data_IF_030969868466
#
_entry.id   IF_030969868466
#
_cell.length_a   1.000
_cell.length_b   1.000
_cell.length_c   1.000
_cell.angle_alpha   90.00
_cell.angle_beta   90.00
_cell.angle_gamma   90.00
#
_symmetry.space_group_name_H-M   'P 1'
#
loop_
_entity.id
_entity.type
_entity.pdbx_description
1 polymer ?
#
# COMPACT_ATOMS: atom_id res chain seq x y z
N UNK A 1 4.86 11.97 17.93
CA UNK A 1 5.45 11.06 17.57
C UNK A 1 4.67 10.78 16.24
N UNK A 2 5.45 10.37 15.13
CA UNK A 2 4.89 9.79 13.88
C UNK A 2 5.19 9.16 12.82
N UNK A 3 4.30 7.98 12.31
CA UNK A 3 4.67 6.91 11.63
C UNK A 3 4.80 8.04 10.02
N UNK A 4 5.96 8.23 9.38
CA UNK A 4 6.67 8.70 8.17
C UNK A 4 6.59 7.67 7.11
N UNK A 5 6.41 8.30 5.67
CA UNK A 5 7.10 6.96 4.53
C UNK A 5 7.89 7.67 3.88
N UNK A 6 8.62 7.16 3.23
CA UNK A 6 9.92 7.86 2.33
C UNK A 6 9.69 6.98 0.81
N UNK A 7 9.44 7.78 0.03
CA UNK A 7 9.38 7.37 -1.52
C UNK A 7 10.65 6.90 -1.94
N UNK A 8 12.38 7.51 -1.44
CA UNK A 8 13.23 7.13 -1.93
C UNK A 8 13.89 7.07 -0.74
N UNK A 9 15.71 6.74 -0.81
CA UNK A 9 16.45 6.67 -0.29
C UNK A 9 16.72 7.52 0.52
N UNK A 10 17.26 9.05 -0.36
CA UNK A 10 17.47 10.42 -0.27
C UNK A 10 16.66 10.91 0.64
N UNK A 11 15.30 10.50 0.83
CA UNK A 11 14.06 11.08 1.27
C UNK A 11 13.78 10.03 3.05
N UNK A 12 14.31 8.57 2.79
CA UNK A 12 14.46 8.22 3.98
C UNK A 12 15.38 8.55 5.15
N UNK A 13 16.53 8.65 4.52
CA UNK A 13 17.54 10.00 5.23
C UNK A 13 17.28 11.25 5.17
N UNK A 14 16.83 11.68 5.26
CA UNK A 14 16.34 12.88 5.72
C UNK A 14 15.26 12.91 6.73
N UNK A 15 14.04 11.68 6.67
CA UNK A 15 13.05 11.69 7.75
C UNK A 15 13.94 10.70 9.19
N UNK A 16 15.17 10.16 8.68
CA UNK A 16 15.58 9.34 9.92
C UNK A 16 16.38 10.77 10.83
N UNK A 17 16.69 11.88 10.03
CA UNK A 17 17.47 12.72 10.19
C UNK A 17 16.42 13.94 11.47
N UNK A 18 15.40 13.86 11.30
CA UNK A 18 14.12 14.74 11.65
C UNK A 18 13.90 14.09 13.19
N UNK A 19 13.11 15.12 13.93
CA UNK A 19 13.14 14.32 15.27
C UNK A 19 11.33 14.24 15.34
N UNK A 20 10.88 13.54 16.53
CA UNK A 20 9.67 13.15 16.43
C UNK A 20 9.00 11.91 15.54
N UNK A 21 9.84 11.57 14.81
CA UNK A 21 9.69 10.34 13.73
C UNK A 21 10.00 8.90 14.87
N UNK A 22 8.61 8.25 14.90
CA UNK A 22 8.66 6.76 15.66
C UNK A 22 9.09 5.67 14.84
N UNK A 23 8.35 5.01 13.94
CA UNK A 23 8.88 4.81 12.29
C UNK A 23 8.86 5.30 11.24
N UNK A 24 9.69 4.71 10.70
CA UNK A 24 9.88 5.07 8.83
C UNK A 24 9.51 3.62 8.25
N UNK A 25 8.34 4.38 6.90
CA UNK A 25 8.23 2.68 6.38
C UNK A 25 9.11 3.22 4.51
N UNK A 26 9.59 2.14 4.12
CA UNK A 26 9.99 2.22 3.03
C UNK A 26 9.33 2.03 2.17
N UNK A 27 9.06 2.95 1.10
CA UNK A 27 7.95 2.77 0.20
C UNK A 27 8.32 3.32 -1.21
N UNK A 28 9.42 2.27 -1.96
CA UNK A 28 10.28 2.31 -3.39
C UNK A 28 10.68 0.87 -3.55
N UNK A 29 10.69 0.94 -4.74
CA UNK A 29 11.25 -0.60 -5.94
C UNK A 29 12.24 -0.48 -4.58
N UNK A 30 13.31 -0.43 -4.67
CA UNK A 30 14.52 -0.74 -3.96
C UNK A 30 14.53 -1.06 -2.52
N UNK A 31 13.65 -0.34 -1.88
CA UNK A 31 13.41 -0.29 -0.67
C UNK A 31 14.07 -1.56 0.42
N UNK A 32 13.73 -2.59 -0.22
CA UNK A 32 13.82 -4.53 0.24
C UNK A 32 15.33 -4.18 0.65
N UNK A 33 16.32 -3.56 -0.39
CA UNK A 33 17.68 -3.78 -0.31
C UNK A 33 18.24 -2.89 0.79
N UNK A 34 17.38 -1.40 0.71
CA UNK A 34 17.87 -0.48 1.81
C UNK A 34 17.68 -0.85 3.60
N UNK A 35 16.39 -1.82 3.39
CA UNK A 35 15.82 -1.42 4.85
C UNK A 35 16.82 -2.20 5.63
N UNK A 36 18.05 -3.04 5.42
CA UNK A 36 19.31 -3.56 6.43
C UNK A 36 19.71 -2.02 6.71
N UNK A 37 20.38 -1.52 5.96
CA UNK A 37 21.10 -0.57 6.34
C UNK A 37 20.56 0.66 6.96
N UNK A 38 19.62 1.17 6.29
CA UNK A 38 18.19 2.15 7.08
C UNK A 38 18.16 1.63 7.99
N UNK A 39 17.53 0.19 8.72
CA UNK A 39 17.68 0.00 9.74
C UNK A 39 18.36 -0.03 11.11
N UNK A 40 19.47 -0.14 10.73
CA UNK A 40 20.80 0.15 12.00
C UNK A 40 20.72 1.55 12.02
N UNK A 41 20.34 1.99 10.89
CA UNK A 41 20.51 3.41 10.91
C UNK A 41 19.37 4.07 12.04
N UNK A 42 18.61 3.54 11.98
CA UNK A 42 16.93 3.81 12.74
C UNK A 42 17.41 3.91 14.09
N UNK A 43 17.65 2.60 14.09
CA UNK A 43 17.73 1.98 15.87
C UNK A 43 18.75 3.22 16.78
N UNK A 44 19.63 3.67 15.84
CA UNK A 44 20.43 4.71 17.05
C UNK A 44 19.74 5.55 16.95
N UNK A 45 18.95 5.85 16.44
CA UNK A 45 17.80 6.86 16.87
C UNK A 45 16.71 6.82 17.32
N UNK A 46 16.30 5.24 17.48
CA UNK A 46 14.94 4.92 18.25
C UNK A 46 13.94 4.93 17.08
N UNK A 47 14.26 4.88 16.03
CA UNK A 47 12.89 4.93 15.03
C UNK A 47 13.58 3.54 14.40
N UNK A 48 12.05 2.92 14.10
CA UNK A 48 11.63 1.64 13.22
C UNK A 48 11.66 1.93 11.68
N UNK A 49 12.30 0.96 11.65
CA UNK A 49 12.63 1.02 10.09
C UNK A 49 11.96 -0.22 9.57
N UNK A 50 11.39 -0.03 8.39
CA UNK A 50 10.44 -0.87 8.08
C UNK A 50 10.19 -0.89 6.09
N UNK A 51 10.28 -2.20 5.48
CA UNK A 51 9.57 -2.17 4.39
C UNK A 51 8.56 -3.29 4.27
N UNK A 52 7.63 -2.84 3.55
CA UNK A 52 6.17 -3.42 3.13
C UNK A 52 5.97 -3.63 1.69
N UNK A 53 6.03 -4.82 1.17
CA UNK A 53 5.85 -4.96 -0.11
C UNK A 53 4.20 -5.01 -0.69
N UNK A 54 3.26 -5.08 0.07
CA UNK A 54 1.84 -4.70 0.17
C UNK A 54 0.84 -4.26 1.28
N UNK A 55 -0.10 -3.64 0.91
CA UNK A 55 -1.15 -3.11 1.98
C UNK A 55 -2.31 -3.83 1.43
N UNK A 56 -2.99 -3.93 2.07
CA UNK A 56 -4.47 -4.79 2.04
C UNK A 56 -5.39 -3.30 2.46
N UNK A 57 -5.96 -3.40 1.40
CA UNK A 57 -7.30 -2.00 0.89
C UNK A 57 -8.61 -2.83 1.30
N UNK A 58 -9.66 -2.41 2.04
CA UNK A 58 -10.64 -2.57 1.98
C UNK A 58 -11.61 -1.97 0.85
N UNK A 59 -12.50 -2.66 0.25
CA UNK A 59 -13.04 -1.31 -1.08
C UNK A 59 -14.57 -1.83 -0.66
N UNK A 60 -15.54 -1.01 -0.14
CA UNK A 60 -16.60 -1.23 -0.21
C UNK A 60 -18.00 -1.64 -0.57
N UNK A 61 -17.63 -0.47 -2.23
CA UNK A 61 -18.31 -0.89 -3.45
C UNK A 61 -17.75 -0.75 -4.59
N UNK A 62 -18.79 -1.20 -5.47
CA UNK A 62 -18.48 -1.09 -7.12
C UNK A 62 -17.71 0.16 -7.48
N UNK A 63 -18.62 0.96 -7.06
CA UNK A 63 -18.17 2.83 -7.46
C UNK A 63 -16.35 3.01 -6.87
N UNK A 64 -16.73 2.21 -5.34
CA UNK A 64 -15.31 2.26 -4.75
C UNK A 64 -14.20 1.84 -5.57
N UNK A 65 -14.19 0.66 -6.06
CA UNK A 65 -13.69 0.03 -7.40
C UNK A 65 -12.92 0.74 -8.27
N UNK A 66 -14.28 1.01 -8.77
CA UNK A 66 -13.75 2.05 -10.12
C UNK A 66 -12.93 3.44 -10.31
N UNK A 67 -13.11 3.60 -8.89
CA UNK A 67 -12.60 5.54 -8.65
C UNK A 67 -11.46 5.04 -8.10
N UNK A 68 -11.23 4.55 -7.61
CA UNK A 68 -9.81 3.72 -6.60
C UNK A 68 -8.84 3.50 -7.30
N UNK A 69 -9.27 2.57 -8.78
CA UNK A 69 -8.70 1.95 -9.57
C UNK A 69 -8.44 3.30 -10.69
N UNK A 70 -9.00 4.02 -10.61
CA UNK A 70 -9.25 5.39 -11.91
C UNK A 70 -7.67 6.54 -11.34
N UNK A 71 -7.75 6.44 -9.88
CA UNK A 71 -6.82 7.19 -9.33
C UNK A 71 -5.44 6.74 -9.46
N UNK A 72 -4.29 7.70 -9.69
CA UNK A 72 -2.61 7.16 -9.82
C UNK A 72 -2.67 6.54 -8.40
N UNK A 73 -1.47 5.55 -8.43
CA UNK A 73 -1.21 4.53 -7.11
C UNK A 73 0.03 5.66 -6.59
N UNK A 74 -0.26 6.14 -5.35
CA UNK A 74 0.90 6.62 -4.87
C UNK A 74 1.84 5.79 -3.73
N UNK A 75 1.90 5.01 -4.32
CA UNK A 75 2.92 3.75 -3.25
C UNK A 75 3.13 2.94 -4.76
N UNK A 76 4.36 2.19 -4.12
CA UNK A 76 5.01 0.86 -4.59
C UNK A 76 4.21 -0.37 -4.13
N UNK A 77 4.11 -0.76 -2.93
CA UNK A 77 3.35 -1.49 -2.58
C UNK A 77 2.33 -2.42 -3.95
N UNK A 78 2.55 -3.69 -3.83
CA UNK A 78 1.07 -3.94 -3.90
C UNK A 78 -0.25 -4.10 -2.98
N UNK A 79 -1.28 -3.34 -4.15
CA UNK A 79 -2.61 -3.29 -2.98
C UNK A 79 -3.51 -4.84 -3.55
N UNK A 80 -3.81 -5.06 -2.57
CA UNK A 80 -4.22 -6.20 -2.01
C UNK A 80 -5.91 -5.88 -2.19
N UNK A 81 -6.99 -5.58 -2.89
CA UNK A 81 -7.94 -4.99 -3.15
C UNK A 81 -9.07 -5.82 -2.35
N UNK A 82 -9.47 -6.13 -1.30
CA UNK A 82 -10.72 -6.81 -0.80
C UNK A 82 -12.29 -6.47 -1.22
N UNK A 83 -12.37 -6.72 -1.78
CA UNK A 83 -13.84 -6.35 -2.07
C UNK A 83 -14.91 -6.79 -1.19
N UNK A 84 -16.28 -5.83 -0.40
CA UNK A 84 -16.56 -6.27 0.54
C UNK A 84 -18.20 -6.52 -0.06
N UNK A 85 -18.15 -6.43 -1.23
CA UNK A 85 -19.40 -6.26 -2.20
C UNK A 85 -19.38 -7.60 -3.10
N UNK A 86 -20.65 -8.39 -3.74
CA UNK A 86 -20.42 -9.74 -4.48
C UNK A 86 -19.78 -9.28 -5.73
N UNK A 87 -18.57 -9.30 -5.68
CA UNK A 87 -18.10 -9.49 -7.50
C UNK A 87 -18.92 -10.35 -8.59
N UNK A 88 -19.59 -11.02 -8.07
CA UNK A 88 -20.65 -12.17 -8.81
C UNK A 88 -21.70 -11.22 -9.41
N UNK A 89 -22.25 -10.15 -9.00
CA UNK A 89 -22.84 -8.55 -9.74
C UNK A 89 -22.42 -8.42 -10.75
N UNK A 90 -21.18 -8.00 -10.85
CA UNK A 90 -20.91 -7.43 -12.25
C UNK A 90 -21.01 -8.39 -12.95
N UNK A 91 -20.74 -7.76 -14.60
CA UNK A 91 -21.15 -8.05 -15.47
C UNK A 91 -19.49 -9.20 -15.98
N UNK A 92 -19.42 -10.07 -16.37
CA UNK A 92 -18.19 -10.97 -16.68
C UNK A 92 -16.97 -10.20 -17.42
N UNK A 93 -17.54 -9.24 -18.25
CA UNK A 93 -16.53 -8.24 -18.82
C UNK A 93 -15.83 -7.09 -18.22
N UNK A 94 -16.60 -6.54 -17.16
CA UNK A 94 -16.67 -5.65 -16.51
C UNK A 94 -15.49 -6.17 -15.51
N UNK A 95 -15.85 -7.15 -14.76
CA UNK A 95 -14.77 -7.70 -13.82
C UNK A 95 -13.51 -8.25 -14.51
N UNK A 96 -13.31 -8.69 -16.15
CA UNK A 96 -11.94 -8.93 -16.60
C UNK A 96 -11.52 -6.96 -16.56
N UNK A 97 -11.80 -6.49 -17.03
CA UNK A 97 -11.36 -5.16 -17.09
C UNK A 97 -11.07 -4.21 -15.80
N UNK A 98 -11.65 -4.69 -15.03
CA UNK A 98 -11.15 -4.28 -13.35
C UNK A 98 -10.11 -5.20 -13.10
N UNK A 99 -9.88 -6.23 -13.13
CA UNK A 99 -8.72 -6.76 -13.08
C UNK A 99 -7.67 -6.92 -13.78
N UNK A 100 -7.70 -6.63 -15.25
CA UNK A 100 -6.79 -6.06 -15.77
C UNK A 100 -6.10 -4.82 -15.35
N UNK A 101 -7.22 -3.74 -15.11
CA UNK A 101 -6.77 -2.21 -14.83
C UNK A 101 -5.68 -2.68 -13.75
N UNK A 102 -6.22 -3.56 -12.57
CA UNK A 102 -6.10 -3.34 -10.84
C UNK A 102 -4.31 -4.12 -11.19
N UNK A 103 -3.88 -5.32 -12.25
CA UNK A 103 -2.81 -5.55 -12.77
C UNK A 103 -2.20 -4.77 -13.37
N UNK A 104 -2.24 -4.50 -14.30
CA UNK A 104 -1.65 -3.20 -14.70
C UNK A 104 -1.06 -1.93 -13.16
N UNK A 105 -1.55 -1.75 -12.20
CA UNK A 105 -1.63 -0.98 -11.38
C UNK A 105 -0.25 -1.84 -10.27
N UNK A 106 -0.65 -3.06 -10.30
CA UNK A 106 0.21 -3.93 -9.69
C UNK A 106 -0.67 -4.16 -7.99
N UNK A 107 -2.02 -4.18 -8.91
CA UNK A 107 -3.18 -4.33 -7.89
C UNK A 107 -3.68 -5.79 -7.50
N UNK A 108 -4.37 -6.12 -6.79
CA UNK A 108 -5.15 -7.27 -6.92
C UNK A 108 -5.86 -7.74 -6.73
N UNK A 109 -7.61 -7.77 -7.15
CA UNK A 109 -8.93 -8.25 -6.66
C UNK A 109 -8.88 -9.67 -5.91
N UNK A 110 -9.79 -9.47 -4.76
CA UNK A 110 -9.41 -10.60 -3.83
C UNK A 110 -11.50 -10.56 -3.17
N UNK A 111 -11.92 -11.63 -2.86
CA UNK A 111 -12.81 -11.48 -1.66
C UNK A 111 -12.72 -10.86 -0.41
N UNK A 112 -13.40 -10.08 -0.34
CA UNK A 112 -13.90 -9.73 1.04
C UNK A 112 -13.48 -10.34 2.59
N UNK A 113 -13.99 -11.57 2.43
CA UNK A 113 -13.60 -12.69 3.17
C UNK A 113 -12.41 -13.04 3.86
N UNK A 114 -11.45 -13.02 2.91
CA UNK A 114 -9.98 -13.10 3.46
C UNK A 114 -9.68 -11.83 3.79
N UNK A 115 -10.16 -10.66 3.85
CA UNK A 115 -9.55 -9.71 4.93
C UNK A 115 -8.99 -10.00 6.00
N UNK A 116 -7.85 -9.76 6.56
CA UNK A 116 -7.49 -10.00 8.30
C UNK A 116 -7.27 -8.74 8.84
N UNK A 117 -6.43 -7.69 8.12
CA UNK A 117 -5.79 -7.02 8.88
C UNK A 117 -5.98 -5.71 7.36
N UNK A 118 -6.22 -4.86 7.97
CA UNK A 118 -6.68 -3.25 6.85
C UNK A 118 -5.64 -2.08 7.13
N UNK A 119 -5.25 -1.79 6.19
CA UNK A 119 -4.15 -0.35 5.95
C UNK A 119 -5.28 0.59 5.58
N UNK A 120 -6.29 0.43 4.73
CA UNK A 120 -6.62 1.38 3.79
C UNK A 120 -7.93 0.97 3.75
N UNK A 121 -9.30 1.96 3.30
CA UNK A 121 -10.54 2.00 3.21
C UNK A 121 -10.85 2.81 2.08
N UNK A 122 -11.36 2.52 0.88
CA UNK A 122 -12.56 2.91 -0.21
C UNK A 122 -13.57 2.55 0.01
N UNK A 123 -14.19 4.14 0.55
CA UNK A 123 -15.56 4.21 1.34
C UNK A 123 -16.78 3.88 0.16
N UNK A 124 -16.81 4.45 -0.65
CA UNK A 124 -17.86 4.80 -1.52
C UNK A 124 -17.26 4.41 -3.11
#
# INVERSE_FOLDING_TARGET
>A
MSIVRAGSKAEALRLLASEGVLALELDYETGWQDAVELGRLGEKRGIKVQYRGQESIAVRSREALIEGLAKPKGTFRQRNLYCQFDLGTLADNELLDLEAKATRLGDYILAGHLLRDVDGVWPQ
#
